data_IF_548799517951
#
_entry.id   IF_548799517951
#
_cell.length_a   1.000
_cell.length_b   1.000
_cell.length_c   1.000
_cell.angle_alpha   90.00
_cell.angle_beta   90.00
_cell.angle_gamma   90.00
#
_symmetry.space_group_name_H-M   'P 1'
#
loop_
_entity.id
_entity.type
_entity.pdbx_description
1 polymer ?
#
# COMPACT_ATOMS: atom_id res chain seq x y z
N UNK A 1 -17.84 -5.81 -9.48
CA UNK A 1 -17.58 -4.06 -8.95
C UNK A 1 -17.63 -3.83 -7.44
N UNK A 2 -18.49 -4.41 -6.85
CA UNK A 2 -18.57 -3.94 -5.20
C UNK A 2 -17.99 -4.41 -4.70
N UNK A 3 -17.49 -5.77 -4.14
CA UNK A 3 -16.55 -6.69 -3.96
C UNK A 3 -15.04 -5.74 -4.06
N UNK A 4 -14.72 -5.32 -5.00
CA UNK A 4 -14.05 -4.54 -5.71
C UNK A 4 -13.44 -3.36 -4.86
N UNK A 5 -14.28 -2.36 -4.33
CA UNK A 5 -14.33 -1.20 -4.30
C UNK A 5 -14.31 -1.32 -2.42
N UNK A 6 -14.95 -2.66 -2.18
CA UNK A 6 -14.64 -2.53 -0.47
C UNK A 6 -13.28 -3.31 0.06
N UNK A 7 -12.51 -3.49 -0.82
CA UNK A 7 -11.18 -4.46 -1.03
C UNK A 7 -10.46 -3.47 -1.06
N UNK A 8 -10.70 -2.22 -2.45
CA UNK A 8 -9.87 -0.98 -2.48
C UNK A 8 -9.71 -0.19 -1.42
N UNK A 9 -10.88 -0.17 -0.55
CA UNK A 9 -11.28 0.60 0.53
C UNK A 9 -10.64 0.74 2.00
N UNK A 10 -10.71 -0.98 2.02
CA UNK A 10 -10.06 -1.77 3.03
C UNK A 10 -8.19 -1.45 3.29
N UNK A 11 -7.53 -1.78 1.86
CA UNK A 11 -6.51 -1.45 1.31
C UNK A 11 -6.04 0.19 1.77
N UNK A 12 -6.56 0.94 1.24
CA UNK A 12 -6.75 2.28 1.45
C UNK A 12 -6.63 2.63 3.20
N UNK A 13 -7.14 2.02 3.90
CA UNK A 13 -7.46 2.63 5.38
C UNK A 13 -6.50 1.90 6.01
N UNK A 14 -6.00 0.78 5.84
CA UNK A 14 -4.63 0.32 6.40
C UNK A 14 -3.58 1.10 5.77
N UNK A 15 -3.60 1.23 4.81
CA UNK A 15 -2.70 2.21 4.13
C UNK A 15 -2.61 3.75 5.02
N UNK A 16 -3.61 3.93 5.22
CA UNK A 16 -3.38 5.42 5.78
C UNK A 16 -3.30 4.96 7.10
N UNK A 17 -3.07 4.19 8.07
CA UNK A 17 -3.25 3.57 9.12
C UNK A 17 -1.60 3.20 9.15
N UNK A 18 -0.80 2.78 8.28
CA UNK A 18 0.56 2.54 8.41
C UNK A 18 1.08 3.89 8.46
N UNK A 19 0.78 4.49 7.43
CA UNK A 19 1.43 5.92 6.79
C UNK A 19 1.31 6.78 7.58
N UNK A 20 -0.07 7.36 9.05
CA UNK A 20 -0.28 7.86 10.07
C UNK A 20 1.05 7.35 11.08
N UNK A 21 1.08 6.41 11.18
CA UNK A 21 2.00 5.90 12.51
C UNK A 21 3.21 5.96 12.26
N UNK A 22 3.42 5.83 10.89
CA UNK A 22 4.97 6.53 10.54
C UNK A 22 5.16 7.54 10.86
N UNK A 23 4.19 8.86 10.19
CA UNK A 23 4.54 10.03 10.61
C UNK A 23 4.40 10.49 12.16
N UNK A 24 3.28 9.88 13.05
CA UNK A 24 3.56 9.85 14.14
C UNK A 24 4.76 9.82 14.70
N UNK A 25 5.26 8.47 14.41
CA UNK A 25 6.76 7.54 15.00
C UNK A 25 8.13 8.69 14.45
N UNK A 26 7.91 9.06 13.48
CA UNK A 26 9.50 10.72 12.37
C UNK A 26 9.20 11.52 13.30
N UNK A 27 7.80 12.08 13.70
CA UNK A 27 7.76 13.38 13.47
C UNK A 27 8.82 14.37 14.62
N UNK A 28 8.76 13.72 15.79
CA UNK A 28 9.10 13.97 17.00
C UNK A 28 10.96 14.00 16.72
N UNK A 29 11.50 12.77 15.92
CA UNK A 29 12.80 12.95 15.68
C UNK A 29 13.21 14.04 14.66
N UNK A 30 12.09 13.85 13.83
CA UNK A 30 12.54 15.21 12.75
C UNK A 30 12.30 16.99 13.38
N UNK A 31 11.69 16.80 14.03
CA UNK A 31 11.37 18.26 14.78
C UNK A 31 12.72 18.48 15.51
N UNK A 32 13.22 17.70 16.08
CA UNK A 32 14.39 17.66 16.92
C UNK A 32 15.73 17.83 15.79
N UNK A 33 15.72 17.67 14.76
CA UNK A 33 16.67 17.43 14.27
C UNK A 33 16.70 18.48 12.76
N UNK A 34 15.73 19.06 12.44
CA UNK A 34 15.28 19.86 11.04
C UNK A 34 14.13 20.89 11.54
N UNK A 35 13.95 21.27 13.11
CA UNK A 35 12.73 21.67 12.86
C UNK A 35 11.52 21.63 12.74
N UNK A 36 10.81 22.52 13.04
CA UNK A 36 9.27 22.27 12.75
C UNK A 36 8.79 22.43 10.95
N UNK A 37 9.47 23.09 10.46
CA UNK A 37 9.49 22.90 9.23
C UNK A 37 9.53 21.29 8.36
N UNK A 38 10.39 20.83 8.97
CA UNK A 38 10.66 19.21 8.48
C UNK A 38 10.01 18.41 9.10
N UNK A 39 9.09 18.40 10.21
CA UNK A 39 8.13 18.05 10.65
C UNK A 39 6.78 18.22 9.67
N UNK A 40 6.59 19.44 9.69
CA UNK A 40 5.10 19.86 8.61
C UNK A 40 5.25 19.20 7.34
N UNK A 41 6.37 18.73 6.51
CA UNK A 41 6.77 18.41 5.16
C UNK A 41 6.77 17.00 5.61
N UNK A 42 7.19 16.12 6.37
CA UNK A 42 6.98 14.50 6.44
C UNK A 42 5.40 14.54 6.55
N UNK A 43 4.34 14.81 6.30
CA UNK A 43 2.61 14.59 6.46
C UNK A 43 2.32 14.58 4.61
N UNK A 44 3.62 14.95 3.96
CA UNK A 44 3.34 14.80 2.48
C UNK A 44 2.89 13.30 1.89
N UNK A 45 3.93 12.55 3.43
CA UNK A 45 4.22 11.07 3.25
C UNK A 45 3.02 10.40 3.05
N UNK A 46 1.64 10.90 3.69
CA UNK A 46 0.64 10.17 3.82
C UNK A 46 -0.07 9.94 2.14
N UNK A 47 -0.43 10.98 1.33
CA UNK A 47 -1.02 11.24 0.79
C UNK A 47 -0.35 10.35 -1.05
N UNK A 48 1.14 10.57 -0.35
CA UNK A 48 1.86 9.83 -1.46
C UNK A 48 2.07 8.20 -0.92
N UNK A 49 2.11 8.12 -0.60
CA UNK A 49 1.76 6.39 0.52
C UNK A 49 0.32 5.57 -0.72
N UNK A 50 -0.51 6.80 0.04
CA UNK A 50 -1.88 6.29 -0.35
C UNK A 50 -2.14 6.04 -1.68
N UNK A 51 -1.35 6.87 -2.75
CA UNK A 51 -1.31 7.02 -4.16
C UNK A 51 -0.33 5.82 -4.62
N UNK A 52 0.62 5.06 -4.15
CA UNK A 52 1.40 4.53 -4.39
C UNK A 52 0.41 2.85 -4.40
N UNK A 53 -0.17 2.82 -2.90
CA UNK A 53 -1.18 1.42 -2.85
C UNK A 53 -2.12 1.77 -4.17
N UNK A 54 -2.37 2.97 -5.04
CA UNK A 54 -3.09 2.83 -6.03
C UNK A 54 -2.82 2.30 -7.40
N UNK A 55 -1.54 2.46 -7.61
CA UNK A 55 -0.50 2.16 -8.66
C UNK A 55 -1.04 0.92 -9.25
N UNK A 56 -1.33 0.88 -10.77
CA UNK A 56 -1.12 -0.51 -11.03
C UNK A 56 0.10 -1.56 -11.21
N UNK A 57 -0.08 -2.62 -10.07
CA UNK A 57 0.96 -3.74 -9.88
C UNK A 57 1.21 -4.49 -11.36
N UNK A 58 2.53 -3.77 -11.66
CA UNK A 58 2.79 -5.08 -13.18
C UNK A 58 3.30 -5.95 -12.78
N UNK A 59 2.55 -7.06 -13.87
CA UNK A 59 2.29 -8.21 -13.30
C UNK A 59 3.83 -9.01 -14.35
N UNK A 60 4.85 -7.59 -15.38
CA UNK A 60 5.91 -8.05 -15.77
C UNK A 60 6.80 -7.31 -15.25
N UNK A 61 7.15 -7.84 -14.16
CA UNK A 61 9.07 -6.95 -13.68
C UNK A 61 9.66 -7.25 -14.66
N UNK A 62 10.52 -6.44 -15.18
CA UNK A 62 11.91 -6.58 -15.33
C UNK A 62 12.50 -6.48 -14.26
N UNK A 63 13.23 -7.88 -14.05
CA UNK A 63 14.17 -8.21 -13.18
C UNK A 63 15.45 -7.17 -12.59
N UNK A 64 15.68 -5.97 -12.64
CA UNK A 64 16.75 -4.87 -12.47
C UNK A 64 17.26 -6.37 -11.13
N UNK A 65 18.63 -6.56 -11.16
CA UNK A 65 19.30 -6.91 -10.01
C UNK A 65 19.03 -6.27 -8.92
N UNK A 66 19.55 -7.05 -7.58
CA UNK A 66 18.82 -6.33 -5.93
C UNK A 66 19.90 -5.20 -5.85
N UNK A 67 19.68 -4.27 -6.59
CA UNK A 67 20.51 -2.85 -5.93
C UNK A 67 20.61 -2.95 -4.51
N UNK A 68 21.49 -2.81 -3.76
CA UNK A 68 21.62 -2.91 -2.61
C UNK A 68 21.21 -1.00 -1.73
N UNK A 69 20.20 -0.85 -1.69
CA UNK A 69 19.78 0.44 -1.16
C UNK A 69 19.53 -0.30 0.23
N UNK A 70 19.31 0.54 1.01
CA UNK A 70 19.38 0.31 2.59
C UNK A 70 18.00 -0.12 3.10
N UNK A 71 18.12 -0.97 3.77
CA UNK A 71 16.98 -1.96 4.26
C UNK A 71 15.46 -0.90 5.07
N UNK A 72 15.24 0.79 4.67
CA UNK A 72 14.53 1.43 4.72
C UNK A 72 13.05 1.25 3.97
N UNK A 73 13.48 0.78 2.63
CA UNK A 73 12.61 0.66 1.40
C UNK A 73 11.90 -0.44 1.50
N UNK A 74 13.05 -1.73 1.65
CA UNK A 74 12.13 -3.20 2.15
C UNK A 74 11.20 -3.27 2.76
N UNK A 75 11.30 -2.17 4.08
CA UNK A 75 10.48 -2.28 4.85
C UNK A 75 8.83 -2.05 4.88
N UNK A 76 9.13 -0.51 3.60
CA UNK A 76 7.81 -0.08 3.00
C UNK A 76 7.19 -1.09 2.47
N UNK A 77 8.26 -1.78 1.76
CA UNK A 77 7.47 -2.48 0.62
C UNK A 77 6.92 -4.04 1.59
N UNK A 78 7.41 -4.36 2.24
CA UNK A 78 6.66 -5.69 3.21
C UNK A 78 5.25 -5.32 4.06
N UNK A 79 5.45 -4.06 4.37
CA UNK A 79 4.18 -3.41 4.84
C UNK A 79 3.12 -3.36 3.78
N UNK A 80 3.49 -2.88 2.54
CA UNK A 80 2.42 -2.49 1.38
C UNK A 80 2.23 -3.90 1.47
N UNK A 81 2.80 -4.93 0.96
CA UNK A 81 2.45 -6.42 0.79
C UNK A 81 1.69 -6.62 1.84
N UNK A 82 2.26 -6.59 3.11
CA UNK A 82 1.25 -7.36 4.47
C UNK A 82 -0.09 -6.88 4.40
N UNK A 83 -0.20 -5.66 3.67
CA UNK A 83 -1.68 -4.36 3.71
C UNK A 83 -2.38 -5.30 2.81
N UNK A 84 -2.13 -5.76 1.45
CA UNK A 84 -3.00 -6.21 -0.11
C UNK A 84 -3.28 -7.74 0.61
N UNK A 85 -2.21 -8.54 1.18
CA UNK A 85 -2.38 -9.94 1.45
C UNK A 85 -3.74 -10.00 2.88
N UNK A 86 -3.45 -8.98 4.31
CA UNK A 86 -4.52 -8.88 4.29
C UNK A 86 -5.89 -8.41 4.22
N UNK A 87 -5.86 -7.73 3.14
CA UNK A 87 -7.29 -6.78 2.59
C UNK A 87 -7.63 -8.34 1.49
N UNK A 88 -6.84 -8.93 0.73
CA UNK A 88 -7.13 -10.19 0.20
C UNK A 88 -8.27 -11.14 0.64
N UNK A 89 -7.45 -11.19 1.82
CA UNK A 89 -7.79 -12.68 3.21
C UNK A 89 -9.35 -12.32 3.60
N UNK A 90 -9.74 -11.06 2.92
CA UNK A 90 -11.52 -10.87 3.99
C UNK A 90 -12.45 -11.74 3.08
N UNK A 91 -13.10 -12.03 4.34
CA UNK A 91 -14.41 -12.96 3.84
C UNK A 91 -15.18 -12.44 2.43
N UNK A 92 -15.95 -12.84 1.32
CA UNK A 92 -17.03 -12.66 0.57
C UNK A 92 -18.24 -12.36 1.16
N UNK A 93 -18.38 -10.87 1.75
CA UNK A 93 -19.31 -10.41 2.42
C UNK A 93 -20.44 -10.23 0.88
N UNK A 94 -21.24 -11.19 1.08
CA UNK A 94 -22.15 -10.57 -0.25
C UNK A 94 -23.41 -10.06 -0.34
N UNK A 95 -24.58 -9.99 0.04
CA UNK A 95 -25.28 -8.90 0.44
C UNK A 95 -25.16 -7.51 1.52
N UNK A 96 -24.60 -7.82 2.46
CA UNK A 96 -23.64 -6.94 3.22
C UNK A 96 -23.06 -5.86 2.17
N UNK A 97 -22.52 -5.94 1.61
CA UNK A 97 -21.12 -4.95 0.74
C UNK A 97 -21.95 -4.26 0.18
N UNK A 98 -23.47 -3.88 -0.34
CA UNK A 98 -24.52 -3.27 -0.41
C UNK A 98 -24.36 -1.49 0.24
N UNK A 99 -24.80 -2.05 1.48
CA UNK A 99 -25.01 -1.62 2.87
C UNK A 99 -23.90 -0.92 3.48
N UNK A 100 -22.70 -1.25 3.45
CA UNK A 100 -21.55 -1.35 3.72
C UNK A 100 -20.92 0.31 3.18
N UNK A 101 -21.01 -0.12 2.06
CA UNK A 101 -20.61 0.99 0.79
C UNK A 101 -21.57 1.99 1.09
N UNK A 102 -23.00 1.95 0.94
CA UNK A 102 -23.87 3.14 1.50
C UNK A 102 -23.52 3.83 2.58
N UNK A 103 -23.48 3.18 3.61
CA UNK A 103 -23.07 3.86 4.91
C UNK A 103 -21.51 4.39 4.43
N UNK A 104 -20.79 4.32 4.07
CA UNK A 104 -19.66 5.00 3.95
C UNK A 104 -19.60 5.90 2.99
N UNK A 105 -20.48 6.42 1.98
CA UNK A 105 -20.76 7.12 0.93
C UNK A 105 -22.23 7.84 2.15
N UNK A 106 -22.63 7.52 2.75
CA UNK A 106 -23.57 8.70 3.33
C UNK A 106 -22.58 9.36 4.00
N UNK A 107 -21.37 8.50 4.99
CA UNK A 107 -20.62 9.55 5.89
C UNK A 107 -20.00 10.42 5.25
N UNK A 108 -19.49 10.06 3.74
CA UNK A 108 -18.63 10.69 3.29
C UNK A 108 -19.61 12.20 2.91
N UNK A 109 -20.71 11.86 2.25
CA UNK A 109 -21.73 12.87 1.94
C UNK A 109 -21.84 13.90 3.37
N UNK A 110 -22.22 13.31 4.65
CA UNK A 110 -22.55 13.98 5.28
C UNK A 110 -21.09 15.06 6.14
N UNK A 111 -20.12 14.02 6.36
CA UNK A 111 -18.77 15.18 6.45
C UNK A 111 -18.19 15.73 6.03
N UNK A 112 -18.33 15.56 4.24
CA UNK A 112 -18.12 17.20 3.48
C UNK A 112 -19.11 17.92 3.60
N UNK A 113 -20.84 17.89 3.49
CA UNK A 113 -21.61 18.65 3.78
C UNK A 113 -21.43 19.47 5.55
N UNK A 114 -20.76 18.65 6.66
CA UNK A 114 -20.22 19.67 7.43
C UNK A 114 -19.55 20.71 7.43
N UNK A 115 -18.49 19.82 6.58
CA UNK A 115 -17.02 20.76 6.76
C UNK A 115 -17.44 21.75 5.24
N UNK A 116 -17.84 22.06 4.37
CA UNK A 116 -18.62 23.20 4.26
C UNK A 116 -19.38 24.06 4.38
N UNK A 117 -20.48 23.35 5.28
CA UNK A 117 -21.40 24.39 6.60
C UNK A 117 -20.69 25.13 7.26
N UNK A 118 -19.41 24.06 8.13
CA UNK A 118 -18.48 25.10 8.83
C UNK A 118 -17.87 26.26 8.12
N UNK A 119 -17.14 26.33 6.51
CA UNK A 119 -16.52 26.92 5.78
C UNK A 119 -17.91 28.00 5.62
N UNK A 120 -19.13 27.72 5.38
CA UNK A 120 -19.91 28.65 4.82
C UNK A 120 -20.40 29.48 5.89
N UNK A 121 -20.64 29.05 7.49
CA UNK A 121 -20.34 29.96 8.29
C UNK A 121 -19.46 30.74 8.76
N UNK A 122 -18.39 30.25 8.72
CA UNK A 122 -17.19 30.71 9.04
C UNK A 122 -16.79 32.24 8.04
N UNK A 123 -17.23 32.00 6.76
CA UNK A 123 -17.06 33.07 5.60
C UNK A 123 -18.33 34.11 5.91
N UNK A 124 -19.56 33.62 6.17
CA UNK A 124 -20.38 34.58 6.51
C UNK A 124 -20.36 35.38 7.75
N UNK A 125 -19.41 34.63 9.08
CA UNK A 125 -19.15 35.16 9.96
C UNK A 125 -18.59 36.78 9.92
N UNK A 126 -17.58 36.82 8.67
CA UNK A 126 -16.63 37.72 7.95
C UNK A 126 -17.34 38.68 7.68
N UNK A 127 -18.66 38.71 7.25
CA UNK A 127 -19.58 39.48 6.71
C UNK A 127 -18.58 40.19 5.17
N UNK A 128 -19.60 41.61 5.11
CA UNK A 128 -18.86 41.88 3.55
C UNK A 128 -17.49 42.41 3.49
N UNK A 129 -16.26 42.16 2.85
CA UNK A 129 -14.94 42.32 2.97
C UNK A 129 -14.94 43.10 2.40
N UNK A 130 -14.15 44.59 2.78
CA UNK A 130 -13.52 45.47 1.75
C UNK A 130 -11.93 45.50 1.92
N UNK A 131 -11.38 45.88 0.42
CA UNK A 131 -10.18 45.75 0.30
C UNK A 131 -9.52 46.66 1.14
N UNK A 132 -8.25 46.59 1.60
CA UNK A 132 -7.36 47.57 1.50
C UNK A 132 -6.46 48.07 0.64
N UNK A 133 -5.25 49.37 1.49
CA UNK A 133 -4.69 49.63 -0.16
C UNK A 133 -3.71 47.91 -0.84
N UNK A 134 -3.62 47.60 0.07
CA UNK A 134 -2.55 46.30 -0.01
C UNK A 134 -3.10 45.20 -0.75
N UNK A 135 -3.02 44.86 -2.23
CA UNK A 135 -3.07 43.99 -3.21
C UNK A 135 -3.53 42.52 -2.37
N UNK A 136 -4.42 41.84 -2.69
CA UNK A 136 -4.91 40.89 -1.86
C UNK A 136 -5.24 40.50 -0.36
N UNK A 137 -5.23 41.85 0.22
CA UNK A 137 -5.86 41.70 1.73
C UNK A 137 -7.18 42.29 2.09
N UNK A 138 -7.57 42.38 2.74
CA UNK A 138 -9.15 42.83 2.89
C UNK A 138 -9.41 42.95 4.42
N UNK A 139 -10.37 43.97 4.37
CA UNK A 139 -11.05 43.87 5.89
C UNK A 139 -12.18 43.21 6.19
N UNK A 140 -12.76 42.43 6.73
CA UNK A 140 -13.82 41.70 7.44
C UNK A 140 -14.60 43.17 8.06
N UNK A 141 -16.16 42.81 8.16
CA UNK A 141 -17.31 43.56 8.81
C UNK A 141 -17.27 43.29 10.20
N UNK A 142 -16.82 42.46 10.63
CA UNK A 142 -16.61 41.96 11.98
C UNK A 142 -15.21 41.58 12.70
N UNK A 143 -15.68 41.67 13.90
CA UNK A 143 -14.32 41.40 14.80
C UNK A 143 -14.09 40.20 15.48
N UNK A 144 -14.98 39.13 15.20
CA UNK A 144 -14.70 38.22 15.95
C UNK A 144 -14.29 37.07 15.67
N UNK A 145 -13.60 37.19 14.55
CA UNK A 145 -12.49 36.41 13.82
C UNK A 145 -11.31 36.86 13.93
N UNK A 146 -10.12 36.21 13.99
CA UNK A 146 -8.82 36.33 13.52
C UNK A 146 -8.46 37.31 12.59
N UNK A 147 -7.42 37.47 12.00
CA UNK A 147 -6.69 37.19 10.64
C UNK A 147 -6.70 35.87 10.00
N UNK A 148 -6.76 35.73 8.59
CA UNK A 148 -7.28 34.32 7.97
C UNK A 148 -6.98 34.23 6.95
N UNK A 149 -6.13 33.42 6.07
CA UNK A 149 -6.28 33.44 4.85
C UNK A 149 -7.68 32.52 3.96
N UNK A 150 -8.14 32.95 3.51
CA UNK A 150 -9.45 32.27 2.59
C UNK A 150 -9.36 32.23 1.66
N UNK A 151 -10.35 31.43 0.38
CA UNK A 151 -10.53 31.30 -0.90
C UNK A 151 -9.34 30.46 -1.25
N UNK A 152 -9.91 28.79 -2.09
CA UNK A 152 -8.83 28.28 -2.35
C UNK A 152 -8.34 28.19 -3.71
N UNK A 153 -9.31 29.11 -4.87
CA UNK A 153 -8.70 29.70 -5.88
C UNK A 153 -8.50 31.13 -6.03
N UNK A 154 -8.46 31.59 -5.28
CA UNK A 154 -8.13 33.30 -5.11
C UNK A 154 -7.88 33.15 -3.56
N UNK A 155 -6.61 32.71 -3.31
CA UNK A 155 -6.28 33.35 -2.10
C UNK A 155 -6.51 34.75 -1.45
N UNK A 156 -6.95 35.03 -0.38
CA UNK A 156 -7.41 36.17 0.20
C UNK A 156 -7.44 36.31 1.97
N UNK A 157 -6.28 37.51 2.31
CA UNK A 157 -5.78 37.55 3.64
C UNK A 157 -6.96 38.19 3.91
N UNK A 158 -7.83 38.11 5.46
CA UNK A 158 -8.47 38.72 5.32
C UNK A 158 -7.95 39.17 6.91
N UNK A 159 -8.83 40.52 7.30
CA UNK A 159 -8.15 41.37 8.69
C UNK A 159 -9.70 41.27 9.50
N UNK A 160 -9.38 41.06 10.79
CA UNK A 160 -10.54 41.57 11.59
C UNK A 160 -10.84 43.21 11.47
N UNK A 161 -12.09 43.97 11.44
CA UNK A 161 -12.59 44.98 11.69
C UNK A 161 -11.69 45.72 12.13
N UNK A 162 -11.45 45.64 13.61
CA UNK A 162 -10.36 46.12 14.94
C UNK A 162 -8.67 45.75 14.89
N UNK A 163 -8.34 45.36 13.66
CA UNK A 163 -7.11 45.05 13.66
C UNK A 163 -6.20 46.21 13.75
N UNK A 164 -6.54 47.47 13.58
CA UNK A 164 -5.42 48.64 13.57
C UNK A 164 -5.64 49.23 14.96
N UNK A 165 -6.42 48.92 15.86
CA UNK A 165 -6.85 49.04 16.90
C UNK A 165 -6.29 48.16 17.97
N UNK A 166 -6.43 46.73 17.43
CA UNK A 166 -5.86 45.50 18.43
C UNK A 166 -4.60 45.38 18.65
N UNK A 167 -3.42 45.70 17.41
CA UNK A 167 -2.15 45.13 16.98
C UNK A 167 -1.37 47.12 16.66
N UNK A 168 -0.13 46.86 17.29
CA UNK A 168 0.67 47.68 17.04
C UNK A 168 1.28 47.66 15.74
N UNK A 169 2.15 49.13 14.95
CA UNK A 169 2.42 48.51 13.29
C UNK A 169 3.51 47.61 13.51
N UNK A 170 4.10 47.16 14.21
CA UNK A 170 4.80 45.93 14.57
C UNK A 170 4.42 44.81 14.30
N UNK A 171 3.27 44.34 15.08
CA UNK A 171 2.62 43.38 15.37
C UNK A 171 1.87 42.94 13.83
N UNK A 172 1.16 44.59 13.54
CA UNK A 172 0.57 44.35 12.48
C UNK A 172 1.23 43.22 10.92
N UNK A 173 2.34 43.96 10.44
CA UNK A 173 3.35 43.45 9.98
C UNK A 173 3.67 42.43 10.13
N UNK A 174 3.84 41.96 11.26
CA UNK A 174 4.57 40.64 11.66
C UNK A 174 3.10 39.27 11.08
N UNK A 175 1.91 39.81 11.65
CA UNK A 175 1.06 39.03 11.40
C UNK A 175 0.49 38.73 9.85
N UNK A 176 0.91 40.09 8.97
CA UNK A 176 0.53 40.05 7.89
C UNK A 176 1.49 39.05 6.95
N UNK A 177 2.94 39.11 7.66
CA UNK A 177 3.75 38.10 6.92
C UNK A 177 3.80 36.93 7.51
N UNK A 178 2.89 36.64 8.49
CA UNK A 178 2.45 35.02 8.90
C UNK A 178 1.39 34.77 8.31
N UNK A 179 0.48 35.20 7.75
CA UNK A 179 -0.57 35.18 7.00
C UNK A 179 -0.14 35.12 5.03
N UNK A 180 1.04 35.52 4.99
CA UNK A 180 1.39 35.73 3.42
C UNK A 180 2.26 34.60 3.43
N UNK A 181 2.65 34.02 4.22
CA UNK A 181 3.27 32.60 4.52
C UNK A 181 2.82 31.33 4.32
N UNK A 182 1.23 31.61 5.34
CA UNK A 182 0.48 30.53 4.10
C UNK A 182 0.07 30.22 3.34
N UNK A 183 0.31 31.82 2.39
CA UNK A 183 -0.22 32.13 0.74
C UNK A 183 1.14 31.33 -0.14
N UNK A 184 1.95 32.18 0.31
CA UNK A 184 3.49 31.79 -0.49
C UNK A 184 3.40 29.85 -0.53
N UNK A 185 3.24 29.30 0.62
CA UNK A 185 3.39 27.93 0.94
C UNK A 185 2.18 27.06 0.37
N UNK A 186 1.11 27.83 -0.02
CA UNK A 186 -0.26 26.92 -0.46
C UNK A 186 -0.56 25.81 0.76
N UNK A 187 -0.40 26.58 1.72
CA UNK A 187 -1.20 26.06 2.47
C UNK A 187 -2.71 25.71 2.56
N UNK A 188 -3.47 26.56 1.84
CA UNK A 188 -4.85 26.09 1.37
C UNK A 188 -5.00 24.77 0.83
N UNK A 189 -3.85 25.06 0.20
CA UNK A 189 -4.03 23.53 -0.73
C UNK A 189 -4.23 22.11 0.03
N UNK A 190 -3.30 22.15 0.98
CA UNK A 190 -2.62 21.58 2.20
C UNK A 190 -3.89 21.44 2.64
N UNK A 191 -4.80 22.05 3.05
CA UNK A 191 -5.36 22.05 4.32
C UNK A 191 -7.09 21.38 3.74
N UNK A 192 -6.42 21.95 2.09
CA UNK A 192 -8.13 20.67 1.67
C UNK A 192 -7.84 19.65 1.20
N UNK A 193 -6.68 19.22 0.92
CA UNK A 193 -6.29 18.25 0.98
C UNK A 193 -6.66 17.07 2.09
N UNK A 194 -6.16 17.61 3.19
CA UNK A 194 -6.37 17.28 4.80
C UNK A 194 -7.85 17.35 4.51
N UNK A 195 -8.81 18.14 4.30
CA UNK A 195 -10.04 17.69 4.35
C UNK A 195 -10.52 17.10 3.50
N UNK A 196 -10.33 16.68 2.34
CA UNK A 196 -10.82 15.62 1.01
C UNK A 196 -10.76 14.01 2.27
N UNK A 197 -9.03 14.23 2.56
CA UNK A 197 -8.98 12.48 3.38
C UNK A 197 -9.60 12.45 4.45
N UNK A 198 -10.06 13.19 5.76
CA UNK A 198 -10.84 13.90 6.99
C UNK A 198 -12.29 13.09 6.06
N UNK A 199 -12.70 13.36 4.75
CA UNK A 199 -14.32 13.25 4.26
C UNK A 199 -14.07 11.79 3.80
N UNK A 200 -13.07 11.37 3.33
CA UNK A 200 -13.27 9.86 2.64
C UNK A 200 -12.99 8.66 4.14
N UNK A 201 -12.37 9.64 4.77
CA UNK A 201 -11.81 8.41 6.42
C UNK A 201 -12.27 9.10 7.50
N UNK A 202 -13.72 9.49 7.16
CA UNK A 202 -14.63 10.01 7.94
C UNK A 202 -14.73 8.98 9.55
N UNK A 203 -14.36 8.16 9.49
CA UNK A 203 -14.59 7.06 10.69
C UNK A 203 -13.00 6.74 10.99
N UNK A 204 -12.17 7.33 10.38
CA UNK A 204 -11.18 6.68 11.15
C UNK A 204 -10.76 8.12 12.30
N UNK A 205 -10.36 7.44 13.63
CA UNK A 205 -9.67 8.41 14.62
C UNK A 205 -8.46 8.43 14.32
N UNK A 206 -7.58 8.49 14.24
CA UNK A 206 -5.96 8.49 13.62
C UNK A 206 -5.72 9.36 12.67
N UNK A 207 -6.97 9.91 12.01
CA UNK A 207 -6.99 10.77 10.57
C UNK A 207 -7.44 12.17 11.31
N UNK A 208 -8.26 12.18 12.34
CA UNK A 208 -8.80 13.34 12.99
C UNK A 208 -7.56 14.02 13.91
N UNK A 209 -6.91 12.73 14.74
CA UNK A 209 -5.62 13.21 15.32
C UNK A 209 -4.53 13.69 14.28
N UNK A 210 -4.68 13.75 13.44
CA UNK A 210 -3.79 13.55 12.50
C UNK A 210 -4.01 15.03 11.44
N UNK A 211 -5.44 15.05 11.45
CA UNK A 211 -5.47 17.18 10.94
C UNK A 211 -5.20 17.82 12.43
N UNK A 212 -5.24 17.63 12.94
CA UNK A 212 -5.09 18.58 14.18
C UNK A 212 -3.37 18.63 14.51
N UNK A 213 -2.81 17.31 14.27
CA UNK A 213 -1.01 17.66 14.16
C UNK A 213 -0.65 18.00 13.28
N UNK A 214 -1.03 18.05 12.22
CA UNK A 214 -0.75 18.75 10.97
C UNK A 214 -1.05 19.82 10.78
N UNK A 215 -2.28 20.87 11.35
CA UNK A 215 -2.29 22.01 11.68
C UNK A 215 -1.49 22.65 12.22
N UNK A 216 -1.24 22.19 13.05
CA UNK A 216 -0.12 22.74 14.57
C UNK A 216 0.97 22.51 14.19
N UNK A 217 1.74 21.74 13.15
CA UNK A 217 3.20 21.72 12.69
C UNK A 217 2.58 22.77 11.62
N UNK A 218 2.22 22.91 10.91
CA UNK A 218 1.66 23.89 10.20
C UNK A 218 2.26 25.63 10.40
N UNK A 219 1.14 25.84 12.14
CA UNK A 219 1.75 26.78 12.60
C UNK A 219 3.11 27.12 12.75
N UNK A 220 3.92 26.41 13.25
CA UNK A 220 5.13 25.65 13.92
C UNK A 220 6.14 26.41 13.02
N UNK A 221 5.36 25.84 11.39
CA UNK A 221 6.60 26.35 10.48
C UNK A 221 6.67 27.25 10.20
N UNK A 222 5.05 27.79 10.08
CA UNK A 222 4.93 29.50 10.04
C UNK A 222 5.62 30.32 10.86
N UNK A 223 5.47 29.73 12.24
CA UNK A 223 6.21 31.04 13.49
C UNK A 223 7.46 30.60 13.04
N UNK A 224 8.17 29.66 13.31
CA UNK A 224 9.81 30.08 12.20
C UNK A 224 10.38 30.28 11.59
N UNK A 225 9.92 30.72 10.41
CA UNK A 225 10.21 31.34 9.20
C UNK A 225 10.27 32.46 9.44
N UNK A 226 8.37 33.40 10.05
CA UNK A 226 8.47 34.75 10.20
C UNK A 226 9.61 34.71 11.51
N UNK A 227 10.13 34.13 12.64
CA UNK A 227 11.13 34.02 13.46
C UNK A 227 12.72 34.43 12.74
N UNK A 228 12.36 33.72 11.91
CA UNK A 228 13.88 33.70 11.00
C UNK A 228 13.77 34.96 10.50
N UNK A 229 13.11 35.76 9.29
CA UNK A 229 13.30 36.30 8.82
C UNK A 229 13.24 37.79 9.73
N UNK A 230 13.05 37.59 10.98
CA UNK A 230 12.85 38.85 11.86
C UNK A 230 13.62 38.07 13.73
N UNK A 231 14.10 38.12 13.76
CA UNK A 231 14.67 37.21 15.19
C UNK A 231 14.91 38.42 16.16
N UNK A 232 15.03 39.67 15.89
CA UNK A 232 14.71 40.50 17.29
C UNK A 232 12.99 40.61 17.38
N UNK A 233 12.44 40.81 16.63
CA UNK A 233 10.85 40.56 16.69
C UNK A 233 10.17 39.32 17.46
N UNK A 234 11.03 39.26 18.17
CA UNK A 234 10.07 38.06 18.78
C UNK A 234 9.25 37.72 20.15
N UNK A 235 9.20 38.79 20.59
CA UNK A 235 8.53 39.41 21.95
C UNK A 235 7.45 39.53 21.58
N UNK A 236 7.40 40.80 20.32
CA UNK A 236 6.21 41.59 19.83
C UNK A 236 5.60 40.41 18.75
N UNK A 237 6.07 39.33 18.13
CA UNK A 237 5.29 38.47 17.48
C UNK A 237 4.84 37.89 18.66
N UNK A 238 5.19 37.41 20.12
CA UNK A 238 4.31 36.39 20.71
C UNK A 238 3.49 37.10 21.41
N UNK A 239 3.46 38.27 21.32
CA UNK A 239 2.04 39.42 21.77
C UNK A 239 1.02 38.95 20.75
N UNK A 240 1.93 39.52 20.09
CA UNK A 240 0.52 39.32 18.48
C UNK A 240 -0.03 37.64 18.39
N UNK A 241 0.08 36.96 18.36
CA UNK A 241 0.04 35.46 18.05
C UNK A 241 -1.17 35.58 19.99
N UNK A 242 -1.04 36.11 21.10
CA UNK A 242 -1.40 36.05 22.22
C UNK A 242 -3.01 36.40 22.03
N UNK A 243 -2.85 38.11 21.88
CA UNK A 243 -3.77 38.59 21.12
C UNK A 243 -4.82 38.23 20.30
N UNK A 244 -4.55 37.50 19.60
CA UNK A 244 -4.93 36.67 18.37
C UNK A 244 -6.17 35.67 18.99
N UNK A 245 -5.36 34.75 19.84
CA UNK A 245 -6.10 33.22 20.43
C UNK A 245 -6.64 33.95 21.13
N UNK A 246 -6.58 34.72 22.27
CA UNK A 246 -7.49 35.91 23.28
C UNK A 246 -9.20 36.34 22.57
N UNK A 247 -9.02 36.37 21.44
CA UNK A 247 -9.89 36.47 20.65
C UNK A 247 -11.00 35.64 20.04
N UNK A 248 -10.81 34.29 20.49
CA UNK A 248 -11.58 33.16 19.84
C UNK A 248 -12.19 32.48 21.36
N UNK A 249 -13.40 32.73 21.37
CA UNK A 249 -13.84 32.35 22.56
C UNK A 249 -14.64 30.80 22.62
N UNK A 250 -14.59 29.94 23.53
CA UNK A 250 -15.28 28.68 23.58
C UNK A 250 -16.08 29.18 25.36
N UNK A 251 -17.19 28.00 25.27
CA UNK A 251 -17.37 26.75 25.84
C UNK A 251 -19.24 26.72 25.10
N UNK A 252 -19.91 25.48 24.35
CA UNK A 252 -21.14 25.36 24.36
C UNK A 252 -21.91 25.03 25.55
N UNK A 253 -21.34 24.83 26.62
CA UNK A 253 -21.85 24.22 27.99
C UNK A 253 -20.78 23.49 28.57
N UNK A 254 -20.29 24.85 29.58
CA UNK A 254 -19.63 24.75 31.00
C UNK A 254 -18.45 26.23 31.26
N UNK A 255 -17.89 26.10 32.58
CA UNK A 255 -16.72 27.30 33.04
C UNK A 255 -15.67 26.68 32.52
N UNK A 256 -14.83 27.50 32.12
CA UNK A 256 -13.72 27.86 31.32
C UNK A 256 -12.46 28.68 32.12
N UNK A 257 -11.58 27.88 31.96
CA UNK A 257 -9.93 27.83 32.02
C UNK A 257 -9.35 27.46 31.23
N UNK A 258 -9.55 28.09 30.12
CA UNK A 258 -8.79 27.69 28.69
C UNK A 258 -6.77 27.13 29.07
N UNK A 259 -6.52 26.27 28.97
CA UNK A 259 -5.23 25.83 29.06
C UNK A 259 -5.17 25.09 27.35
N UNK A 260 -5.10 26.21 26.33
CA UNK A 260 -4.79 25.82 24.80
C UNK A 260 -3.91 25.02 24.68
N UNK A 261 -3.36 23.77 24.93
CA UNK A 261 -2.00 23.87 24.55
C UNK A 261 -1.45 23.35 23.48
N UNK A 262 -2.19 24.09 22.27
CA UNK A 262 -1.50 24.41 20.84
C UNK A 262 -0.97 25.95 20.74
N UNK A 263 -1.20 26.79 21.74
CA UNK A 263 -0.83 28.16 22.16
C UNK A 263 0.39 27.90 22.83
N UNK A 264 0.58 27.03 23.77
CA UNK A 264 1.83 27.08 24.86
C UNK A 264 2.43 26.10 23.92
N UNK A 265 1.99 25.49 23.06
CA UNK A 265 3.39 24.80 22.27
C UNK A 265 3.97 25.79 21.00
N UNK A 266 3.02 27.08 20.77
CA UNK A 266 4.06 27.37 19.99
C UNK A 266 4.73 28.51 20.39
N UNK A 267 4.40 29.02 21.90
CA UNK A 267 5.08 29.84 22.18
C UNK A 267 6.13 28.88 22.61
N UNK A 268 6.20 28.11 23.35
CA UNK A 268 7.83 27.39 23.72
C UNK A 268 8.69 26.76 22.69
N UNK A 269 7.96 26.46 21.50
CA UNK A 269 8.97 26.82 20.13
C UNK A 269 9.52 27.79 19.64
N UNK A 270 9.05 28.80 19.76
CA UNK A 270 9.91 29.85 19.91
C UNK A 270 11.33 30.07 20.61
N UNK A 271 11.34 29.25 21.30
CA UNK A 271 12.80 29.27 22.10
C UNK A 271 13.60 28.57 22.56
N UNK A 272 13.26 27.96 20.81
CA UNK A 272 13.97 26.89 20.45
C UNK A 272 14.72 27.17 18.95
N UNK A 273 16.86 26.83 18.87
CA UNK A 273 17.36 27.44 18.29
C UNK A 273 17.55 26.17 18.00
N UNK A 274 17.47 25.94 16.02
CA UNK A 274 17.32 25.06 15.30
C UNK A 274 18.29 25.15 14.14
N UNK A 275 19.41 24.47 13.94
CA UNK A 275 20.18 24.22 12.87
C UNK A 275 19.62 24.24 11.59
N UNK A 276 19.98 25.79 10.80
CA UNK A 276 18.84 25.18 9.69
C UNK A 276 19.23 25.01 8.10
N UNK A 277 20.35 24.34 8.36
CA UNK A 277 21.49 24.12 7.00
C UNK A 277 21.13 22.08 6.80
N UNK A 278 19.98 21.31 7.06
CA UNK A 278 19.59 20.03 7.59
C UNK A 278 18.01 20.17 6.77
N UNK A 279 16.85 21.43 6.97
CA UNK A 279 15.42 21.14 6.91
C UNK A 279 15.03 20.80 5.84
N UNK A 280 15.62 21.31 4.86
CA UNK A 280 14.47 21.36 3.32
C UNK A 280 14.87 20.17 2.52
N UNK A 281 16.29 20.37 2.07
CA UNK A 281 16.86 18.51 1.15
C UNK A 281 16.89 17.64 1.87
N UNK A 282 17.39 17.57 3.20
CA UNK A 282 17.43 16.38 4.11
C UNK A 282 15.92 15.83 4.03
N UNK A 283 14.97 16.73 4.09
CA UNK A 283 13.24 16.48 3.98
C UNK A 283 13.11 15.82 2.43
N UNK A 284 13.24 16.38 1.43
CA UNK A 284 13.37 16.02 0.42
C UNK A 284 13.83 14.38 0.25
N UNK A 285 14.95 14.48 0.00
CA UNK A 285 15.71 13.11 0.39
C UNK A 285 15.08 12.10 1.14
N UNK A 286 14.51 12.48 2.18
CA UNK A 286 13.56 11.76 3.22
C UNK A 286 12.25 10.84 2.40
N UNK A 287 11.87 12.39 1.98
CA UNK A 287 10.65 12.02 1.38
C UNK A 287 10.94 10.69 0.21
N UNK A 288 11.75 11.09 -0.40
CA UNK A 288 12.35 10.10 -1.90
C UNK A 288 12.39 9.19 -1.33
N UNK A 289 13.58 8.83 -0.58
CA UNK A 289 13.83 7.64 0.40
C UNK A 289 13.02 6.86 0.92
N UNK A 290 11.86 6.99 1.88
CA UNK A 290 10.94 6.59 1.53
C UNK A 290 9.79 6.10 1.08
N UNK A 291 9.36 7.03 0.03
CA UNK A 291 8.25 7.25 -0.87
C UNK A 291 8.92 6.11 -1.90
N UNK A 292 9.88 6.25 -2.61
CA UNK A 292 10.39 5.74 -3.98
C UNK A 292 10.59 4.10 -3.85
N UNK A 293 10.82 3.70 -2.98
CA UNK A 293 11.05 2.01 -2.65
C UNK A 293 9.54 1.79 -2.27
N UNK A 294 8.47 2.28 -1.67
CA UNK A 294 6.84 1.84 -1.13
C UNK A 294 6.66 1.81 -2.91
N UNK A 295 6.74 3.43 -3.57
CA UNK A 295 6.70 2.95 -4.90
C UNK A 295 6.97 2.09 -5.69
N UNK A 296 7.97 1.82 -5.64
CA UNK A 296 8.73 0.66 -6.25
C UNK A 296 8.12 -0.51 -6.62
N UNK A 297 8.24 -0.79 -4.78
CA UNK A 297 7.34 -2.30 -4.57
C UNK A 297 6.33 -2.50 -4.77
N UNK A 298 5.23 -1.38 -4.57
CA UNK A 298 3.81 -1.38 -5.20
C UNK A 298 3.74 -1.84 -6.54
N UNK A 299 4.68 -1.52 -7.43
CA UNK A 299 4.63 -1.64 -8.69
C UNK A 299 5.09 -2.81 -8.99
N UNK A 300 6.43 -3.37 -8.39
CA UNK A 300 7.26 -4.60 -8.45
C UNK A 300 6.62 -5.80 -8.04
N UNK A 301 5.59 -5.17 -6.79
CA UNK A 301 5.04 -6.74 -6.14
C UNK A 301 4.07 -7.39 -6.63
N UNK A 302 3.96 -7.47 -7.51
CA UNK A 302 2.52 -8.34 -8.21
C UNK A 302 3.48 -9.73 -8.85
N UNK A 303 4.86 -9.33 -8.93
CA UNK A 303 5.83 -10.46 -9.30
C UNK A 303 6.03 -11.78 -8.25
N UNK A 304 5.79 -11.08 -6.98
CA UNK A 304 6.50 -12.17 -5.95
C UNK A 304 4.95 -13.56 -5.55
N UNK A 305 3.68 -12.86 -5.84
CA UNK A 305 2.54 -13.18 -5.65
C UNK A 305 2.25 -14.57 -7.17
N UNK A 306 2.94 -14.63 -7.81
CA UNK A 306 3.24 -15.70 -8.89
C UNK A 306 3.41 -16.93 -7.76
N UNK A 307 2.88 -18.04 -7.54
CA UNK A 307 3.11 -19.19 -7.06
C UNK A 307 4.48 -19.64 -7.75
N UNK A 308 5.27 -19.95 -7.43
CA UNK A 308 6.71 -20.28 -8.05
C UNK A 308 6.54 -21.14 -9.43
N UNK A 309 6.92 -20.33 -10.45
CA UNK A 309 6.70 -20.98 -11.64
C UNK A 309 6.89 -22.28 -11.73
N UNK A 310 5.57 -23.33 -11.12
CA UNK A 310 5.68 -24.67 -11.82
C UNK A 310 6.37 -24.90 -13.04
N UNK A 311 7.50 -25.71 -12.82
CA UNK A 311 8.66 -25.57 -13.89
C UNK A 311 8.08 -25.22 -14.96
N UNK A 312 8.38 -24.65 -16.07
CA UNK A 312 7.43 -24.35 -17.38
C UNK A 312 8.83 -25.40 -18.16
N UNK A 313 8.43 -26.82 -18.23
CA UNK A 313 8.56 -27.66 -19.37
C UNK A 313 7.86 -27.08 -20.52
N UNK A 314 8.77 -26.51 -21.01
CA UNK A 314 8.17 -26.10 -22.83
C UNK A 314 6.69 -26.36 -23.03
N UNK A 315 6.28 -26.40 -22.89
CA UNK A 315 4.42 -26.75 -23.55
C UNK A 315 5.05 -26.15 -24.96
N UNK A 316 5.53 -26.97 -25.83
CA UNK A 316 5.15 -26.65 -27.58
C UNK A 316 4.13 -26.58 -27.72
N UNK A 317 3.12 -25.67 -28.04
CA UNK A 317 1.77 -26.08 -28.57
C UNK A 317 1.38 -26.21 -29.83
N UNK A 318 0.91 -27.24 -29.82
CA UNK A 318 0.88 -27.60 -31.20
C UNK A 318 -0.81 -27.86 -31.94
N UNK A 319 -1.54 -27.11 -32.71
CA UNK A 319 -3.00 -27.02 -32.71
C UNK A 319 -3.67 -27.59 -32.54
N UNK A 320 -4.46 -27.71 -32.05
CA UNK A 320 -5.79 -28.72 -31.77
C UNK A 320 -6.32 -29.24 -33.04
N UNK A 321 -6.20 -30.43 -33.37
CA UNK A 321 -6.96 -31.26 -34.05
C UNK A 321 -8.00 -31.66 -33.59
N UNK A 322 -9.13 -31.54 -34.61
CA UNK A 322 -10.74 -31.92 -34.11
C UNK A 322 -11.09 -33.21 -34.37
N UNK A 323 -11.92 -33.18 -33.25
CA UNK A 323 -13.05 -34.39 -32.83
C UNK A 323 -13.05 -35.35 -34.00
N UNK A 324 -12.63 -36.52 -33.21
CA UNK A 324 -13.44 -37.51 -33.90
C UNK A 324 -13.42 -39.20 -33.25
N UNK A 325 -14.93 -39.76 -33.02
CA UNK A 325 -15.19 -40.74 -32.79
C UNK A 325 -15.04 -41.29 -31.20
N UNK A 326 -16.00 -41.56 -30.49
CA UNK A 326 -16.43 -42.44 -29.66
C UNK A 326 -15.93 -44.18 -29.73
N UNK A 327 -14.50 -44.34 -30.10
CA UNK A 327 -14.29 -45.49 -29.76
C UNK A 327 -12.89 -45.55 -28.32
N UNK A 328 -13.79 -46.87 -27.29
CA UNK A 328 -13.23 -46.78 -25.86
C UNK A 328 -11.68 -47.88 -26.17
N UNK A 329 -10.84 -46.89 -26.68
CA UNK A 329 -9.15 -46.92 -26.77
C UNK A 329 -9.14 -47.69 -25.84
N UNK A 330 -8.28 -48.61 -25.25
CA UNK A 330 -7.85 -49.55 -24.14
C UNK A 330 -5.71 -49.47 -24.44
N UNK A 331 -5.20 -49.15 -23.36
CA UNK A 331 -3.69 -48.91 -23.67
C UNK A 331 -3.37 -49.64 -22.26
N UNK A 332 -1.98 -50.09 -23.15
CA UNK A 332 -1.48 -51.05 -22.57
C UNK A 332 0.27 -49.65 -22.42
N UNK A 333 0.39 -49.98 -20.79
CA UNK A 333 1.65 -49.70 -20.20
C UNK A 333 2.91 -50.38 -19.74
N UNK A 334 3.80 -50.45 -20.17
CA UNK A 334 5.16 -51.23 -19.50
C UNK A 334 5.88 -50.08 -19.63
N UNK A 335 6.36 -50.14 -18.04
CA UNK A 335 7.19 -49.26 -17.54
C UNK A 335 8.40 -50.30 -16.80
N UNK A 336 9.77 -49.78 -17.09
CA UNK A 336 10.77 -50.38 -16.13
C UNK A 336 11.59 -48.97 -15.29
N UNK A 337 11.35 -49.66 -13.99
CA UNK A 337 11.87 -48.32 -13.16
C UNK A 337 13.42 -48.90 -12.61
N UNK A 338 14.06 -48.09 -12.11
CA UNK A 338 15.25 -48.26 -10.66
C UNK A 338 14.91 -47.47 -9.82
N UNK A 339 14.99 -47.60 -8.73
CA UNK A 339 15.09 -46.51 -7.39
C UNK A 339 16.18 -47.37 -6.58
N UNK A 340 17.90 -45.87 -6.60
CA UNK A 340 18.96 -46.37 -5.32
C UNK A 340 19.36 -46.75 -5.74
N UNK A 341 19.59 -48.78 -5.30
CA UNK A 341 20.44 -49.76 -5.21
C UNK A 341 20.65 -50.27 -7.20
N UNK A 342 20.23 -49.76 -7.89
CA UNK A 342 20.22 -49.94 -9.45
C UNK A 342 19.24 -51.13 -9.97
N UNK A 343 18.88 -51.86 -9.22
CA UNK A 343 17.57 -53.01 -9.84
C UNK A 343 16.95 -52.11 -10.30
N UNK A 344 16.71 -52.93 -11.59
CA UNK A 344 15.63 -52.69 -12.72
C UNK A 344 14.44 -53.56 -12.75
N UNK A 345 13.33 -52.77 -11.83
CA UNK A 345 12.52 -53.70 -12.07
C UNK A 345 11.09 -53.17 -12.94
N UNK A 346 10.56 -54.58 -13.62
CA UNK A 346 9.61 -53.79 -14.91
C UNK A 346 8.62 -53.89 -14.29
N UNK A 347 7.27 -53.59 -15.24
CA UNK A 347 5.73 -54.02 -14.59
C UNK A 347 4.42 -53.38 -15.81
N UNK A 348 3.93 -54.62 -15.90
CA UNK A 348 2.89 -54.10 -17.36
C UNK A 348 1.49 -53.67 -16.86
N UNK A 349 0.76 -52.51 -16.94
CA UNK A 349 -0.54 -52.26 -17.07
C UNK A 349 -1.52 -52.10 -18.01
N UNK A 350 -2.26 -53.01 -18.02
CA UNK A 350 -3.43 -53.09 -19.17
C UNK A 350 -4.67 -52.36 -18.52
N UNK A 351 -5.80 -51.80 -19.77
CA UNK A 351 -7.06 -51.15 -19.63
C UNK A 351 -6.79 -49.53 -18.88
N UNK A 352 -5.79 -49.13 -19.41
CA UNK A 352 -5.95 -47.22 -19.73
C UNK A 352 -6.72 -46.73 -20.76
N UNK A 353 -7.68 -46.07 -20.24
CA UNK A 353 -8.61 -45.29 -20.98
C UNK A 353 -8.61 -43.37 -21.24
N UNK A 354 -9.05 -43.28 -22.41
CA UNK A 354 -9.40 -41.74 -22.51
C UNK A 354 -10.35 -41.39 -22.00
N UNK A 355 -10.04 -40.18 -20.87
CA UNK A 355 -11.46 -39.53 -19.78
C UNK A 355 -11.53 -40.45 -18.84
N UNK A 356 -10.56 -41.58 -18.19
CA UNK A 356 -10.77 -41.91 -16.80
C UNK A 356 -9.72 -41.24 -15.90
N UNK A 357 -10.25 -40.28 -15.20
CA UNK A 357 -10.21 -39.53 -14.29
C UNK A 357 -8.76 -40.26 -13.68
N UNK A 358 -7.35 -40.79 -13.22
CA UNK A 358 -6.87 -40.86 -12.59
C UNK A 358 -6.45 -42.63 -12.52
N UNK A 359 -5.78 -43.27 -13.77
CA UNK A 359 -5.49 -44.58 -13.60
C UNK A 359 -4.02 -44.19 -13.03
N UNK A 360 -3.59 -44.10 -11.88
CA UNK A 360 -2.57 -44.08 -11.13
C UNK A 360 -1.77 -45.60 -10.39
N UNK A 361 -0.46 -45.37 -10.57
CA UNK A 361 -0.34 -46.75 -9.95
C UNK A 361 1.24 -46.48 -8.47
N UNK A 362 1.48 -46.65 -7.57
CA UNK A 362 2.02 -46.64 -6.30
C UNK A 362 2.84 -47.87 -6.50
N UNK A 363 4.76 -47.43 -6.41
CA UNK A 363 5.50 -48.05 -6.22
C UNK A 363 5.87 -48.22 -4.99
N UNK A 364 5.83 -49.24 -4.06
CA UNK A 364 5.56 -49.46 -2.54
C UNK A 364 7.07 -49.67 -2.39
N UNK A 365 7.65 -49.23 -1.28
CA UNK A 365 9.07 -49.78 -1.11
C UNK A 365 9.45 -51.24 -1.01
N UNK A 366 10.05 -52.40 -1.63
CA UNK A 366 9.77 -54.27 -1.50
C UNK A 366 10.57 -54.04 -0.22
N UNK A 367 10.50 -55.60 -0.06
CA UNK A 367 10.28 -56.21 1.48
C UNK A 367 11.96 -55.83 1.87
N UNK A 368 13.00 -55.21 1.06
CA UNK A 368 14.53 -55.44 1.20
C UNK A 368 14.50 -53.60 1.56
N UNK A 369 14.29 -53.30 2.70
CA UNK A 369 14.78 -51.66 3.08
C UNK A 369 15.13 -50.79 2.00
N UNK A 370 14.26 -51.01 1.13
CA UNK A 370 14.54 -49.37 -0.03
C UNK A 370 13.70 -48.49 0.72
N UNK A 371 14.68 -46.51 1.05
CA UNK A 371 13.88 -45.99 1.67
C UNK A 371 13.14 -44.91 0.73
N UNK A 372 12.31 -45.49 -0.31
CA UNK A 372 12.03 -44.61 -1.70
C UNK A 372 10.61 -44.96 -1.87
N UNK A 373 9.53 -44.19 -1.84
CA UNK A 373 8.22 -44.70 -2.49
C UNK A 373 7.97 -44.11 -3.38
N UNK A 374 7.36 -44.11 -4.68
CA UNK A 374 6.91 -43.00 -5.94
C UNK A 374 5.21 -43.51 -6.41
N UNK A 375 4.87 -42.29 -6.41
CA UNK A 375 3.13 -42.47 -6.89
C UNK A 375 3.29 -41.41 -8.29
N UNK A 376 2.75 -42.18 -8.77
CA UNK A 376 2.58 -42.09 -10.51
C UNK A 376 0.85 -42.01 -10.63
N UNK A 377 0.84 -41.11 -11.88
CA UNK A 377 -0.64 -40.74 -12.44
C UNK A 377 -0.39 -40.22 -14.18
N UNK A 378 -1.16 -41.42 -14.91
CA UNK A 378 -0.78 -41.25 -16.26
C UNK A 378 -2.41 -40.17 -16.57
N UNK A 379 -2.36 -39.72 -17.58
CA UNK A 379 -3.05 -38.75 -18.47
C UNK A 379 -2.90 -38.63 -19.70
N UNK A 380 -3.99 -38.90 -20.30
CA UNK A 380 -3.82 -39.35 -21.95
C UNK A 380 -4.45 -37.71 -22.67
N UNK A 381 -3.43 -37.54 -23.13
CA UNK A 381 -3.85 -35.72 -23.68
C UNK A 381 -3.94 -35.53 -24.90
N UNK A 382 -4.03 -36.55 -25.62
CA UNK A 382 -4.50 -36.93 -27.01
C UNK A 382 -4.49 -38.36 -27.32
N UNK A 383 -5.05 -39.31 -28.00
CA UNK A 383 -5.00 -40.36 -28.21
C UNK A 383 -3.85 -40.91 -29.05
N UNK A 384 -3.03 -39.99 -29.13
CA UNK A 384 -1.30 -40.01 -29.52
C UNK A 384 -0.60 -40.34 -28.58
N UNK A 385 -0.94 -39.17 -27.47
CA UNK A 385 0.27 -38.80 -26.28
C UNK A 385 -0.21 -39.39 -24.87
N UNK A 386 0.35 -39.91 -24.12
CA UNK A 386 0.28 -39.95 -22.37
C UNK A 386 0.85 -39.02 -21.81
N UNK A 387 0.86 -38.31 -20.76
CA UNK A 387 1.86 -37.68 -20.10
C UNK A 387 1.69 -38.50 -18.88
N UNK A 388 2.77 -38.96 -18.11
CA UNK A 388 3.14 -39.41 -16.50
C UNK A 388 3.51 -38.76 -16.03
N UNK A 389 2.76 -38.26 -14.55
CA UNK A 389 3.36 -37.63 -13.64
C UNK A 389 3.44 -38.46 -12.51
N UNK A 390 4.46 -38.41 -11.56
CA UNK A 390 4.94 -38.53 -10.18
C UNK A 390 5.53 -37.58 -9.10
N UNK A 391 5.27 -38.46 -8.11
CA UNK A 391 5.90 -37.69 -6.47
C UNK A 391 6.76 -39.03 -6.18
N UNK A 392 8.39 -38.89 -6.03
CA UNK A 392 9.17 -39.79 -5.60
C UNK A 392 9.05 -38.99 -3.82
N UNK A 393 9.40 -40.17 -2.64
CA UNK A 393 9.54 -39.35 -1.37
C UNK A 393 10.35 -40.46 -1.04
N UNK A 394 11.72 -40.48 -0.27
CA UNK A 394 12.66 -41.02 0.26
C UNK A 394 12.58 -40.82 2.18
N UNK A 395 12.28 -42.13 2.64
CA UNK A 395 12.23 -41.48 3.77
C UNK A 395 11.25 -40.56 4.30
N UNK A 396 9.61 -40.29 3.83
CA UNK A 396 8.97 -39.44 3.98
C UNK A 396 9.25 -38.10 3.16
N UNK A 397 9.99 -37.50 2.86
CA UNK A 397 10.30 -36.13 2.20
C UNK A 397 10.45 -36.59 0.55
N UNK A 398 9.54 -35.38 -0.04
CA UNK A 398 9.36 -35.71 -0.88
C UNK A 398 10.92 -34.97 -2.01
N UNK A 399 11.19 -36.22 -2.71
CA UNK A 399 12.80 -35.59 -2.99
C UNK A 399 12.68 -35.22 -5.17
N UNK A 400 11.64 -35.67 -5.62
CA UNK A 400 11.51 -35.30 -6.66
C UNK A 400 10.16 -35.49 -7.53
N UNK A 401 9.27 -34.67 -8.37
CA UNK A 401 7.90 -34.78 -8.56
C UNK A 401 8.50 -34.74 -10.20
N UNK A 402 8.75 -35.42 -10.58
CA UNK A 402 9.34 -36.17 -12.41
C UNK A 402 7.64 -35.93 -13.09
N UNK A 403 8.11 -35.65 -14.26
CA UNK A 403 6.92 -35.49 -15.27
C UNK A 403 7.64 -35.67 -16.87
N UNK A 404 6.65 -36.68 -17.61
CA UNK A 404 7.10 -37.22 -19.13
C UNK A 404 5.84 -37.05 -19.79
N UNK A 405 5.81 -36.42 -20.99
CA UNK A 405 5.22 -37.18 -21.75
C UNK A 405 5.87 -37.64 -23.29
N UNK A 406 5.17 -38.97 -23.01
CA UNK A 406 5.39 -39.75 -24.29
C UNK A 406 4.29 -39.75 -25.14
N UNK A 407 4.86 -40.13 -26.97
CA UNK A 407 4.18 -40.37 -28.03
C UNK A 407 3.39 -42.10 -27.81
N UNK A 408 2.49 -42.46 -28.22
CA UNK A 408 1.67 -43.82 -28.33
C UNK A 408 3.16 -44.58 -29.02
N UNK A 409 3.38 -45.62 -28.83
CA UNK A 409 4.54 -46.35 -29.64
C UNK A 409 5.60 -45.82 -29.63
N UNK A 410 6.19 -45.04 -28.82
CA UNK A 410 7.66 -44.66 -29.15
C UNK A 410 8.02 -44.72 -27.21
N UNK A 411 9.26 -45.50 -27.11
CA UNK A 411 9.36 -45.43 -25.64
C UNK A 411 10.35 -43.92 -25.26
N UNK A 412 10.13 -43.29 -24.00
CA UNK A 412 10.50 -42.22 -23.37
C UNK A 412 10.99 -42.57 -21.65
N UNK A 413 11.91 -42.01 -21.79
CA UNK A 413 13.14 -42.31 -20.37
C UNK A 413 13.20 -40.98 -19.65
N UNK A 414 12.79 -41.56 -17.89
CA UNK A 414 13.51 -39.55 -17.50
C UNK A 414 14.67 -39.95 -16.83
N UNK A 415 15.93 -39.78 -16.05
CA UNK A 415 17.23 -39.76 -15.48
C UNK A 415 16.70 -38.55 -14.26
N UNK A 416 16.48 -38.90 -13.22
CA UNK A 416 16.78 -38.10 -12.00
C UNK A 416 17.75 -38.54 -11.23
N UNK A 417 19.27 -37.05 -11.43
CA UNK A 417 20.08 -37.82 -10.31
C UNK A 417 19.95 -36.37 -8.77
N UNK A 418 20.04 -37.26 -7.93
CA UNK A 418 19.87 -36.39 -6.36
C UNK A 418 20.97 -36.25 -6.30
N UNK A 419 20.78 -35.46 -5.13
CA UNK A 419 22.36 -35.20 -4.11
C UNK A 419 23.33 -36.26 -3.72
N UNK A 420 22.21 -37.49 -3.51
CA UNK A 420 22.87 -38.84 -2.97
C UNK A 420 22.16 -39.91 -3.58
N UNK A 421 23.33 -41.00 -3.92
CA UNK A 421 23.34 -41.76 -4.44
C UNK A 421 21.90 -42.78 -4.20
N UNK A 422 21.30 -42.79 -3.12
CA UNK A 422 20.36 -43.08 -2.71
C UNK A 422 19.09 -43.01 -3.68
N UNK A 423 19.02 -41.54 -3.99
CA UNK A 423 18.02 -40.66 -4.33
C UNK A 423 17.97 -40.88 -6.26
N UNK A 424 18.73 -41.45 -6.85
CA UNK A 424 18.62 -41.63 -8.13
C UNK A 424 17.35 -42.50 -8.59
N UNK A 425 17.29 -42.09 -9.71
CA UNK A 425 15.93 -42.65 -10.64
C UNK A 425 16.03 -42.50 -11.82
N UNK A 426 15.89 -43.99 -12.46
CA UNK A 426 15.30 -43.83 -13.69
C UNK A 426 14.18 -44.73 -13.96
N UNK A 427 13.51 -43.99 -14.79
CA UNK A 427 12.25 -44.62 -15.49
C UNK A 427 11.98 -44.69 -16.79
N UNK A 428 12.06 -45.74 -17.68
CA UNK A 428 11.79 -45.72 -19.12
C UNK A 428 10.07 -46.43 -18.81
N UNK A 429 9.40 -45.73 -20.07
CA UNK A 429 7.63 -46.43 -20.46
C UNK A 429 7.83 -46.26 -21.64
N UNK A 430 6.77 -47.30 -22.06
CA UNK A 430 6.78 -47.01 -23.26
C UNK A 430 5.38 -47.42 -23.43
N UNK A 431 3.83 -46.81 -23.48
CA UNK A 431 2.75 -46.83 -23.83
C UNK A 431 2.44 -47.39 -25.16
N UNK A 432 1.86 -48.53 -25.38
CA UNK A 432 1.13 -49.21 -26.85
C UNK A 432 -0.38 -49.18 -27.13
N UNK A 433 -0.78 -49.12 -28.14
CA UNK A 433 -2.46 -49.04 -28.26
C UNK A 433 -2.93 -50.82 -28.13
N UNK A 434 -4.02 -51.34 -27.71
CA UNK A 434 -4.13 -52.52 -27.48
C UNK A 434 -5.23 -52.53 -28.74
N UNK A 435 -4.89 -53.82 -29.78
CA UNK A 435 -5.93 -54.25 -30.59
C UNK A 435 -7.04 -54.41 -30.18
N UNK A 436 -7.95 -53.93 -30.80
CA UNK A 436 -9.70 -54.01 -29.83
C UNK A 436 -9.43 -55.71 -30.01
N UNK A 437 -10.16 -55.98 -28.90
CA UNK A 437 -10.47 -58.00 -28.48
C UNK A 437 -11.68 -57.82 -29.47
N UNK A 438 -11.80 -58.53 -30.64
CA UNK A 438 -13.28 -59.04 -31.77
C UNK A 438 -13.85 -59.83 -30.79
#
# INVERSE_FOLDING_TARGET
>A
MMAAALHILLTLTLALSAALLLVFVLRPLLRRQGGAPLAYVSWGLVPLLLLACLLPHSAGGMAIGPVPMIDAGSVAAHAVQLIHHAASAAPEMGGASVWLLGLWLGGVLAMAALLCWQQARFTRSLGRLRPTAQAGVYLACSSTAGPALIGLLHPRIVLPADFAQRYTAQEQQLILLHEDMHRQRGDLYANALCGVLQTIFWFHPLMHLAAARFRFDQELACDHAVLHRHPQARRSYAQAILKTQLAANGLPLGCNWQSQHPLKGRLMSMNQNVPHRFSRVGARCLLAALALPACYSAWAGAAAIAPPPAATSAAVAVPAAKDESKEEKIYQLEAKYSLGTGVERSFRMAGLGIGAHDSGFRIAPGADKEPCESEWSVSFASAETARLSGIVRCRGAVVAQPAITVKVGQPGAIEYRGADAEANFRLSVLVTRMPAVQ
#
